data_IF_351608721902
#
_entry.id   IF_351608721902
#
_cell.length_a   1.000
_cell.length_b   1.000
_cell.length_c   1.000
_cell.angle_alpha   90.00
_cell.angle_beta   90.00
_cell.angle_gamma   90.00
#
_symmetry.space_group_name_H-M   'P 1'
#
loop_
_entity.id
_entity.type
_entity.pdbx_description
1 polymer ?
#
# COMPACT_ATOMS: atom_id res chain seq x y z
N UNK A 1 7.10 -2.54 3.37
CA UNK A 1 7.63 -1.32 3.25
C UNK A 1 8.99 -0.82 2.46
N UNK A 2 9.85 -1.93 2.30
CA UNK A 2 11.01 -1.60 1.51
C UNK A 2 11.19 -0.52 0.74
N UNK A 3 10.36 -1.15 -0.69
CA UNK A 3 10.07 -0.86 -1.86
C UNK A 3 9.62 0.90 -1.63
N UNK A 4 8.54 0.95 -1.13
CA UNK A 4 8.05 2.44 -0.94
C UNK A 4 9.40 3.13 -0.58
N UNK A 5 9.95 3.10 0.30
CA UNK A 5 11.41 3.87 1.23
C UNK A 5 12.23 3.91 0.23
N UNK A 6 12.86 3.22 -0.40
CA UNK A 6 13.64 3.25 -1.37
C UNK A 6 13.28 3.49 -2.79
N UNK A 7 12.30 2.65 -3.71
CA UNK A 7 12.14 3.26 -5.39
C UNK A 7 11.40 4.61 -5.66
N UNK A 8 10.87 4.99 -4.97
CA UNK A 8 10.44 6.94 -4.89
C UNK A 8 11.85 7.71 -4.78
N UNK A 9 11.99 7.58 -3.78
CA UNK A 9 13.71 7.96 -3.45
C UNK A 9 15.00 7.80 -4.79
N UNK A 10 14.74 6.36 -4.75
CA UNK A 10 16.10 6.39 -6.32
C UNK A 10 15.89 7.13 -7.48
N UNK A 11 14.18 6.77 -7.86
CA UNK A 11 13.65 8.06 -9.15
C UNK A 11 13.27 9.19 -9.04
N UNK A 12 13.25 9.83 -7.99
CA UNK A 12 13.66 10.95 -7.73
C UNK A 12 15.07 11.33 -7.87
N UNK A 13 15.77 10.57 -6.94
CA UNK A 13 16.88 11.07 -7.02
C UNK A 13 17.73 11.36 -8.37
N UNK A 14 17.66 10.35 -9.53
CA UNK A 14 17.48 9.72 -10.71
C UNK A 14 17.62 11.13 -11.83
N UNK A 15 16.35 11.26 -11.49
CA UNK A 15 15.33 12.52 -12.50
C UNK A 15 16.25 14.03 -11.72
N UNK A 16 15.95 14.20 -10.76
CA UNK A 16 16.68 15.29 -10.09
C UNK A 16 18.50 15.42 -10.56
N UNK A 17 18.94 14.56 -10.37
CA UNK A 17 20.34 15.06 -10.88
C UNK A 17 20.79 13.77 -12.10
N UNK A 18 19.93 13.92 -12.79
CA UNK A 18 20.24 13.31 -13.88
C UNK A 18 21.39 11.44 -14.07
N UNK A 19 21.00 11.17 -13.44
CA UNK A 19 21.21 10.05 -13.07
C UNK A 19 20.52 8.57 -13.27
N UNK A 20 19.81 8.52 -14.68
CA UNK A 20 18.74 7.36 -15.35
C UNK A 20 19.21 6.35 -14.65
N UNK A 21 20.09 5.70 -14.31
CA UNK A 21 20.43 4.20 -14.26
C UNK A 21 19.93 4.16 -12.68
N UNK A 22 19.52 5.17 -11.53
CA UNK A 22 18.91 4.68 -10.21
C UNK A 22 17.30 5.00 -10.51
N UNK A 23 16.89 5.61 -11.76
CA UNK A 23 15.43 5.05 -12.54
C UNK A 23 15.06 3.93 -12.82
N UNK A 24 16.30 3.33 -13.60
CA UNK A 24 16.31 1.74 -14.18
C UNK A 24 15.88 1.07 -13.17
N UNK A 25 16.79 1.33 -11.88
CA UNK A 25 16.99 0.42 -10.41
C UNK A 25 15.77 0.68 -9.86
N UNK A 26 15.17 1.77 -9.79
CA UNK A 26 13.71 1.60 -8.94
C UNK A 26 12.72 1.09 -10.16
N UNK A 27 12.38 0.53 -11.08
CA UNK A 27 12.05 0.23 -12.18
C UNK A 27 12.04 -1.49 -11.88
N UNK A 28 13.42 -1.44 -11.97
CA UNK A 28 13.54 -2.86 -11.80
C UNK A 28 13.15 -4.03 -10.70
N UNK A 29 13.38 -3.03 -9.38
CA UNK A 29 13.01 -3.27 -8.14
C UNK A 29 11.59 -3.55 -8.07
N UNK A 30 11.18 -2.64 -8.84
CA UNK A 30 9.55 -2.78 -8.87
C UNK A 30 8.68 -4.21 -9.86
N UNK A 31 9.57 -4.68 -10.90
CA UNK A 31 9.26 -5.48 -11.56
C UNK A 31 9.60 -6.71 -10.93
N UNK A 32 10.47 -7.04 -9.91
CA UNK A 32 11.14 -8.25 -9.17
C UNK A 32 9.62 -8.45 -8.07
N UNK A 33 9.63 -7.25 -7.49
CA UNK A 33 8.91 -7.39 -6.62
C UNK A 33 7.58 -8.16 -6.87
N UNK A 34 6.64 -7.47 -8.01
CA UNK A 34 5.83 -7.85 -8.92
C UNK A 34 5.90 -9.45 -9.20
N UNK A 35 6.86 -9.53 -10.01
CA UNK A 35 6.62 -11.39 -10.16
C UNK A 35 7.43 -11.98 -9.33
N UNK A 36 7.41 -11.66 -7.96
CA UNK A 36 7.43 -13.03 -6.82
C UNK A 36 6.15 -12.43 -5.97
N UNK A 37 5.66 -11.43 -5.95
CA UNK A 37 4.97 -11.30 -4.98
C UNK A 37 3.40 -11.39 -4.94
N UNK A 38 2.83 -10.95 -6.60
CA UNK A 38 1.59 -11.34 -6.36
C UNK A 38 0.85 -12.36 -7.11
N UNK A 39 -0.28 -12.77 -6.55
CA UNK A 39 -1.21 -13.30 -6.87
C UNK A 39 -2.14 -12.91 -7.54
N UNK A 40 -2.25 -13.94 -8.73
CA UNK A 40 -3.19 -13.93 -10.36
C UNK A 40 -4.52 -14.37 -9.70
N UNK A 41 -4.64 -14.80 -8.99
CA UNK A 41 -6.08 -15.70 -8.31
C UNK A 41 -7.08 -14.48 -7.08
N UNK A 42 -6.22 -13.74 -6.38
CA UNK A 42 -6.63 -12.98 -5.74
C UNK A 42 -6.41 -11.03 -6.18
N UNK A 43 -5.64 -10.82 -6.83
CA UNK A 43 -4.87 -9.21 -7.70
C UNK A 43 -4.26 -8.96 -6.61
N UNK A 44 -4.04 -9.86 -5.34
CA UNK A 44 -2.92 -9.03 -4.32
C UNK A 44 -1.98 -9.24 -4.17
N UNK A 45 -0.99 -8.82 -3.49
CA UNK A 45 0.33 -8.78 -2.99
C UNK A 45 1.01 -9.46 -1.51
N UNK A 46 1.43 -10.31 -1.71
CA UNK A 46 2.05 -11.04 -0.71
C UNK A 46 3.50 -10.11 0.10
N UNK A 47 3.24 -10.01 1.76
CA UNK A 47 3.61 -9.23 2.28
C UNK A 47 5.20 -9.32 1.88
N UNK A 48 5.89 -10.46 1.34
CA UNK A 48 7.35 -10.24 1.19
C UNK A 48 7.32 -11.79 0.76
N UNK A 49 9.06 -12.04 -0.09
CA UNK A 49 9.29 -13.34 -0.87
C UNK A 49 10.76 -13.53 -0.22
N UNK A 50 10.65 -14.52 0.06
CA UNK A 50 12.83 -15.47 0.13
C UNK A 50 12.71 -16.08 -1.02
N UNK A 51 13.80 -15.52 -1.71
CA UNK A 51 14.55 -15.98 -2.83
C UNK A 51 15.03 -17.20 -2.63
N UNK A 52 15.40 -17.31 -1.65
CA UNK A 52 16.14 -18.80 -0.64
C UNK A 52 15.35 -19.49 -0.13
N UNK A 53 14.37 -19.29 0.21
CA UNK A 53 12.95 -20.26 0.63
C UNK A 53 13.23 -20.83 2.17
N UNK A 54 14.52 -19.91 2.68
CA UNK A 54 15.18 -21.00 4.16
C UNK A 54 14.59 -19.87 5.12
N UNK A 55 13.68 -19.08 5.01
CA UNK A 55 12.87 -18.41 6.22
C UNK A 55 12.47 -18.84 6.73
N UNK A 56 12.02 -18.90 7.88
CA UNK A 56 10.81 -19.72 8.61
C UNK A 56 9.54 -18.91 8.34
N UNK A 57 9.39 -17.67 8.02
CA UNK A 57 7.93 -17.28 7.73
C UNK A 57 7.84 -18.01 6.11
N UNK A 58 8.66 -18.46 5.13
CA UNK A 58 8.23 -17.86 3.83
C UNK A 58 8.04 -19.39 3.77
N UNK A 59 7.39 -20.04 2.56
CA UNK A 59 6.21 -20.85 1.90
C UNK A 59 7.85 -21.73 1.29
N UNK A 60 8.07 -22.77 1.66
CA UNK A 60 9.50 -23.83 1.17
C UNK A 60 9.25 -23.73 -0.53
N UNK A 61 8.35 -24.14 -1.15
CA UNK A 61 8.12 -24.10 -2.04
C UNK A 61 8.07 -22.68 -3.23
N UNK A 62 7.19 -21.69 -2.73
CA UNK A 62 6.89 -20.45 -3.40
C UNK A 62 8.46 -19.47 -2.76
N UNK A 63 8.59 -19.15 -1.78
CA UNK A 63 9.07 -18.46 -0.87
C UNK A 63 7.83 -17.40 -0.60
N UNK A 64 7.18 -17.28 -0.63
CA UNK A 64 6.29 -15.93 -0.29
C UNK A 64 5.84 -16.50 0.88
N UNK A 65 4.90 -14.87 1.36
CA UNK A 65 4.66 -14.83 2.92
C UNK A 65 3.53 -15.79 3.02
N UNK A 66 2.88 -16.18 4.32
CA UNK A 66 1.80 -16.65 4.24
C UNK A 66 0.38 -16.06 4.02
N UNK A 67 0.47 -14.17 4.40
CA UNK A 67 -1.16 -13.60 4.12
C UNK A 67 -0.78 -12.77 3.45
N UNK A 68 -1.93 -11.58 3.03
CA UNK A 68 -1.93 -10.16 2.66
C UNK A 68 -2.04 -9.50 3.59
N UNK A 69 -0.96 -8.63 3.97
CA UNK A 69 -0.89 -7.48 5.00
C UNK A 69 -1.66 -6.27 4.36
N UNK A 70 -2.41 -5.82 4.94
CA UNK A 70 -2.67 -4.41 3.97
C UNK A 70 -1.75 -3.31 4.18
N UNK A 71 -1.65 -2.86 5.04
CA UNK A 71 -0.24 -1.63 4.77
C UNK A 71 0.49 -2.27 3.38
N UNK A 72 1.30 -3.47 3.51
CA UNK A 72 2.12 -3.70 2.43
C UNK A 72 1.84 -4.23 1.39
N UNK A 73 0.65 -3.82 1.12
CA UNK A 73 0.11 -3.10 -0.38
C UNK A 73 -0.68 -2.13 -0.79
N UNK A 74 -0.93 -1.22 0.42
CA UNK A 74 -0.58 -0.08 0.89
C UNK A 74 0.66 0.78 0.44
N UNK A 75 1.58 0.43 0.93
CA UNK A 75 3.49 1.09 0.59
C UNK A 75 3.35 0.25 -1.01
N UNK A 76 3.33 -0.54 -1.52
CA UNK A 76 3.60 -0.89 -2.76
C UNK A 76 2.79 -0.21 -3.94
N UNK A 77 1.45 0.05 -3.59
CA UNK A 77 0.72 1.03 -4.22
C UNK A 77 1.00 2.54 -4.63
N UNK A 78 1.51 3.15 -3.38
CA UNK A 78 2.03 4.00 -3.09
C UNK A 78 3.65 4.28 -3.99
N UNK A 79 4.14 2.99 -3.85
CA UNK A 79 5.71 3.69 -4.69
C UNK A 79 5.24 3.54 -5.97
N UNK A 80 4.35 2.54 -6.67
CA UNK A 80 4.07 2.81 -8.26
C UNK A 80 3.57 4.03 -8.84
N UNK A 81 2.93 4.74 -8.01
CA UNK A 81 1.86 5.81 -7.83
C UNK A 81 3.29 7.29 -7.91
N UNK A 82 4.05 6.96 -6.93
CA UNK A 82 5.12 7.89 -6.78
C UNK A 82 6.60 7.94 -7.67
N UNK A 83 7.00 6.26 -8.08
CA UNK A 83 7.80 6.20 -9.20
C UNK A 83 7.50 6.72 -10.14
N UNK A 84 6.18 6.51 -10.62
CA UNK A 84 5.94 7.27 -11.99
C UNK A 84 5.58 8.66 -12.39
N UNK A 85 6.08 9.61 -11.28
CA UNK A 85 6.06 10.82 -11.15
C UNK A 85 7.67 11.55 -11.92
N UNK A 86 8.39 10.14 -11.70
CA UNK A 86 10.09 11.05 -11.90
C UNK A 86 10.24 9.43 -13.79
N UNK A 87 9.10 8.42 -13.86
CA UNK A 87 9.85 7.52 -15.10
C UNK A 87 9.49 8.21 -16.30
N UNK A 88 10.36 8.45 -17.18
CA UNK A 88 9.95 9.28 -18.49
C UNK A 88 9.16 8.49 -19.21
N UNK A 89 8.58 9.43 -20.26
CA UNK A 89 7.33 8.94 -20.80
C UNK A 89 8.06 7.65 -21.51
N UNK A 90 8.78 7.18 -22.00
CA UNK A 90 9.54 6.64 -23.35
C UNK A 90 10.14 5.60 -22.14
N UNK A 91 10.44 5.62 -21.48
CA UNK A 91 10.95 4.38 -20.61
C UNK A 91 10.10 3.31 -20.49
N UNK A 92 11.23 2.17 -20.93
CA UNK A 92 10.31 0.80 -21.24
C UNK A 92 9.83 0.24 -20.08
N UNK A 93 10.15 0.37 -19.17
CA UNK A 93 9.26 -0.06 -17.73
C UNK A 93 8.17 0.57 -17.29
N UNK A 94 7.58 1.55 -17.92
CA UNK A 94 6.73 2.81 -17.67
C UNK A 94 5.28 2.37 -18.15
N UNK A 95 5.23 1.57 -18.72
CA UNK A 95 4.08 0.64 -19.06
C UNK A 95 3.46 -0.23 -18.45
N UNK A 96 4.83 -1.48 -17.78
CA UNK A 96 4.59 -2.02 -17.23
C UNK A 96 3.64 -1.90 -15.24
N UNK A 97 4.56 -0.58 -15.04
CA UNK A 97 4.22 0.37 -13.89
C UNK A 97 2.59 0.71 -13.77
N UNK A 98 1.96 0.99 -14.87
CA UNK A 98 0.92 0.99 -14.92
C UNK A 98 -0.25 0.29 -14.81
N UNK A 99 0.56 -0.44 -15.65
CA UNK A 99 -0.36 -2.19 -15.59
C UNK A 99 -0.48 -2.46 -14.30
N UNK A 100 0.55 -2.45 -13.23
CA UNK A 100 0.42 -3.02 -12.23
C UNK A 100 -0.85 -1.86 -11.27
N UNK A 101 -0.57 -0.72 -11.28
CA UNK A 101 -1.64 0.40 -11.26
C UNK A 101 -2.71 0.14 -11.37
N UNK A 102 -3.32 -0.48 -12.53
CA UNK A 102 -4.77 -0.56 -12.94
C UNK A 102 -5.11 -1.97 -12.48
N UNK A 103 -4.43 -3.26 -12.51
CA UNK A 103 -4.55 -3.92 -11.39
C UNK A 103 -4.95 -4.24 -10.10
N UNK A 104 -4.19 -3.27 -9.27
CA UNK A 104 -4.47 -3.19 -7.93
C UNK A 104 -6.27 -2.46 -8.01
N UNK A 105 -5.97 -0.79 -9.06
CA UNK A 105 -7.02 -0.16 -8.93
C UNK A 105 -8.57 -1.52 -9.06
N UNK A 106 -8.46 -2.29 -10.00
CA UNK A 106 -9.21 -3.04 -10.44
C UNK A 106 -9.37 -4.25 -9.25
N UNK A 107 -8.86 -4.84 -8.39
CA UNK A 107 -8.74 -5.79 -7.33
C UNK A 107 -9.38 -5.62 -6.58
N UNK A 108 -8.63 -4.05 -5.58
CA UNK A 108 -9.13 -3.67 -4.03
C UNK A 108 -10.01 -3.09 -3.36
N UNK A 109 -11.38 -2.58 -4.99
CA UNK A 109 -12.53 -2.43 -4.20
C UNK A 109 -13.63 -3.39 -4.20
N UNK A 110 -12.83 -4.69 -4.81
CA UNK A 110 -13.52 -5.93 -3.64
C UNK A 110 -13.38 -6.60 -2.29
N UNK A 111 -12.07 -5.61 -1.78
CA UNK A 111 -11.53 -6.20 -0.40
C UNK A 111 -12.38 -4.34 0.06
N UNK A 112 -12.73 -4.01 -0.31
CA UNK A 112 -13.41 -2.92 0.79
C UNK A 112 -14.41 -3.30 1.00
N UNK A 113 -14.52 -2.42 2.71
CA UNK A 113 -15.73 -3.16 3.33
C UNK A 113 -16.93 -1.88 2.58
N UNK A 114 -18.34 -2.10 3.38
CA UNK A 114 -19.53 -1.24 3.35
C UNK A 114 -19.21 0.15 3.85
N UNK A 115 -18.24 0.43 5.02
CA UNK A 115 -17.78 1.82 5.47
C UNK A 115 -16.75 2.15 4.66
N UNK A 116 -16.15 1.72 3.69
CA UNK A 116 -15.06 1.82 2.97
C UNK A 116 -13.90 1.91 3.26
N UNK A 117 -13.48 1.33 4.62
CA UNK A 117 -11.99 0.85 4.69
C UNK A 117 -11.70 -0.71 4.57
N UNK A 118 -10.27 -0.58 4.39
CA UNK A 118 -9.40 -2.12 4.42
C UNK A 118 -8.96 -2.61 5.68
N UNK A 119 -8.92 -4.11 5.84
CA UNK A 119 -8.57 -4.26 6.75
C UNK A 119 -7.12 -5.27 6.89
N UNK A 120 -6.91 -5.29 8.28
CA UNK A 120 -5.38 -5.35 8.36
C UNK A 120 -4.83 -6.68 7.95
N UNK A 121 -5.48 -7.87 7.40
CA UNK A 121 -5.09 -9.06 6.69
C UNK A 121 -6.46 -8.27 5.54
N UNK A 122 -6.21 -8.17 4.38
CA UNK A 122 -6.76 -7.57 3.77
C UNK A 122 -8.15 -8.17 2.93
N UNK A 123 -7.62 -9.75 2.67
CA UNK A 123 -8.36 -10.85 1.98
C UNK A 123 -9.86 -11.65 3.12
N UNK A 124 -9.42 -11.14 4.64
CA UNK A 124 -10.27 -12.09 5.33
C UNK A 124 -10.70 -11.10 6.51
N UNK A 125 -12.15 -10.63 6.25
CA UNK A 125 -12.29 -9.29 7.00
C UNK A 125 -13.19 -9.88 8.03
N UNK A 126 -14.14 -11.30 7.51
CA UNK A 126 -14.92 -12.11 8.62
C UNK A 126 -13.89 -12.85 9.55
N UNK A 127 -12.77 -12.88 9.59
CA UNK A 127 -12.07 -13.62 10.23
C UNK A 127 -11.49 -13.07 12.12
N UNK A 128 -11.92 -13.84 12.64
CA UNK A 128 -11.92 -13.33 14.32
C UNK A 128 -10.76 -12.82 14.72
N UNK A 129 -10.62 -11.41 15.07
CA UNK A 129 -9.73 -10.67 15.55
C UNK A 129 -9.09 -9.58 14.63
N UNK A 130 -9.64 -9.83 13.13
CA UNK A 130 -9.74 -8.94 12.10
C UNK A 130 -10.16 -7.45 11.88
N UNK A 131 -9.61 -6.50 12.27
CA UNK A 131 -9.95 -4.80 12.15
C UNK A 131 -9.47 -3.77 11.03
N UNK A 132 -10.25 -3.24 10.68
CA UNK A 132 -10.32 -2.16 9.24
C UNK A 132 -9.43 -1.59 10.36
N UNK A 133 -8.14 -0.93 9.38
CA UNK A 133 -6.16 -0.73 9.77
C UNK A 133 -6.39 1.11 8.74
N UNK A 134 -6.32 1.99 10.27
CA UNK A 134 -5.83 2.72 9.26
C UNK A 134 -5.34 3.09 7.95
N UNK A 135 -3.80 2.43 8.18
CA UNK A 135 -2.48 2.73 7.19
C UNK A 135 -2.89 2.44 5.99
N UNK A 136 -3.43 1.08 5.86
CA UNK A 136 -3.75 0.37 4.27
C UNK A 136 -4.83 1.50 3.67
N UNK A 137 -5.93 1.89 4.72
CA UNK A 137 -6.71 2.52 3.83
C UNK A 137 -6.69 3.96 3.46
N UNK A 138 -5.78 4.87 4.11
CA UNK A 138 -4.98 6.03 4.09
C UNK A 138 -4.25 5.80 2.35
N UNK A 139 -3.48 4.98 2.58
CA UNK A 139 -2.07 4.35 1.47
C UNK A 139 -3.09 4.15 0.43
N UNK A 140 -3.89 3.22 0.15
CA UNK A 140 -4.98 3.31 -0.92
C UNK A 140 -5.96 4.36 -1.14
N UNK A 141 -6.64 4.97 -0.21
CA UNK A 141 -7.22 6.13 -0.86
C UNK A 141 -6.14 7.52 -1.32
N UNK A 142 -4.87 7.82 -0.69
CA UNK A 142 -3.76 8.37 -1.28
C UNK A 142 -3.93 7.90 -3.39
N UNK A 143 -3.38 6.51 -3.29
CA UNK A 143 -2.67 5.87 -4.16
C UNK A 143 -3.96 6.10 -5.48
N UNK A 144 -4.85 5.16 -5.48
CA UNK A 144 -6.19 5.58 -6.05
C UNK A 144 -6.69 7.04 -6.68
N UNK A 145 -6.49 7.98 -5.91
CA UNK A 145 -6.88 9.24 -6.02
C UNK A 145 -5.86 10.24 -7.01
N UNK A 146 -4.73 9.73 -6.90
CA UNK A 146 -3.43 10.22 -7.42
C UNK A 146 -3.71 9.56 -8.97
N UNK A 147 -4.11 8.31 -8.85
CA UNK A 147 -3.81 7.48 -10.28
C UNK A 147 -4.90 8.09 -11.21
N UNK A 148 -6.40 8.31 -10.56
CA UNK A 148 -6.80 9.11 -11.21
C UNK A 148 -6.33 10.47 -11.43
N UNK A 149 -6.41 11.26 -10.83
CA UNK A 149 -5.56 12.55 -11.45
C UNK A 149 -4.74 12.04 -12.67
N UNK A 150 -3.64 11.43 -11.90
CA UNK A 150 -2.73 11.25 -13.31
C UNK A 150 -3.44 10.62 -14.66
N UNK A 151 -4.37 9.90 -14.59
CA UNK A 151 -4.83 9.40 -15.72
C UNK A 151 -4.12 8.19 -15.89
N UNK A 152 -3.99 7.25 -14.97
CA UNK A 152 -3.25 6.05 -15.29
C UNK A 152 -4.54 4.71 -14.82
N UNK A 153 -5.68 5.41 -14.58
CA UNK A 153 -6.80 4.52 -14.18
C UNK A 153 -7.75 5.19 -14.45
N UNK A 154 -9.49 4.79 -14.70
CA UNK A 154 -10.58 5.09 -15.39
C UNK A 154 -11.00 6.34 -13.99
N UNK A 155 -11.57 7.41 -13.99
CA UNK A 155 -11.61 8.07 -13.49
C UNK A 155 -13.43 7.69 -12.17
N UNK A 156 -13.53 6.42 -12.84
CA UNK A 156 -14.50 6.08 -11.78
C UNK A 156 -13.80 5.51 -10.36
N UNK A 157 -13.01 5.17 -10.63
CA UNK A 157 -12.16 4.71 -9.16
C UNK A 157 -11.61 6.17 -8.43
N UNK A 158 -12.20 7.30 -8.72
CA UNK A 158 -12.41 8.19 -7.63
C UNK A 158 -13.57 7.99 -6.44
N UNK A 159 -14.52 7.50 -7.13
CA UNK A 159 -15.54 6.83 -5.59
C UNK A 159 -15.33 6.22 -4.96
N UNK A 160 -13.77 4.79 -5.11
CA UNK A 160 -13.47 4.09 -4.05
C UNK A 160 -12.88 4.54 -3.21
N UNK A 161 -11.91 6.05 -3.71
CA UNK A 161 -11.25 6.96 -2.78
C UNK A 161 -12.21 7.42 -2.00
N UNK A 162 -12.69 8.22 -2.28
CA UNK A 162 -13.91 8.96 -1.67
C UNK A 162 -14.70 8.21 -0.79
N UNK A 163 -14.97 6.90 -0.98
CA UNK A 163 -15.72 6.29 -0.26
C UNK A 163 -14.51 5.81 1.17
N UNK A 164 -13.31 5.90 0.75
CA UNK A 164 -12.56 5.40 1.67
C UNK A 164 -12.24 6.97 2.52
N UNK A 165 -12.32 7.84 2.24
CA UNK A 165 -11.79 9.14 2.90
C UNK A 165 -13.19 9.04 3.79
N UNK A 166 -14.87 9.06 3.16
CA UNK A 166 -15.79 9.05 4.13
C UNK A 166 -15.46 8.13 5.13
N UNK A 167 -15.59 7.05 5.15
CA UNK A 167 -15.37 5.72 6.32
C UNK A 167 -14.23 6.21 7.07
N UNK A 168 -12.86 6.62 6.76
CA UNK A 168 -11.72 7.16 7.28
C UNK A 168 -12.59 8.49 8.68
N UNK A 169 -13.25 9.18 8.36
CA UNK A 169 -13.64 10.29 8.59
C UNK A 169 -14.80 10.12 9.62
N UNK A 170 -15.98 8.99 9.64
CA UNK A 170 -16.87 8.60 10.48
C UNK A 170 -16.40 7.56 11.56
N UNK A 171 -15.38 6.27 11.53
CA UNK A 171 -15.16 5.54 11.66
C UNK A 171 -13.92 5.29 12.49
N UNK A 172 -12.68 6.41 11.78
CA UNK A 172 -11.45 6.53 12.42
C UNK A 172 -10.78 7.70 12.73
N UNK A 173 -11.93 8.65 12.59
CA UNK A 173 -11.39 10.03 13.09
C UNK A 173 -11.91 10.21 14.12
N UNK A 174 -11.21 10.42 15.17
CA UNK A 174 -12.04 11.20 16.78
C UNK A 174 -11.27 12.86 16.83
N UNK A 175 -12.72 13.67 16.84
CA UNK A 175 -12.36 14.95 17.02
C UNK A 175 -12.02 15.21 18.39
N UNK A 176 -10.80 15.83 19.49
CA UNK A 176 -10.34 16.30 20.35
C UNK A 176 -11.10 17.16 20.94
N UNK A 177 -11.33 17.82 22.36
CA UNK A 177 -11.99 18.79 23.07
C UNK A 177 -11.43 20.03 22.40
N UNK A 178 -10.26 19.99 22.00
CA UNK A 178 -9.54 20.97 21.89
C UNK A 178 -9.73 22.05 20.33
N UNK A 179 -10.32 21.14 19.47
CA UNK A 179 -10.55 21.02 18.14
C UNK A 179 -9.53 19.77 17.24
N UNK A 180 -8.52 19.26 17.56
CA UNK A 180 -7.41 18.48 17.16
C UNK A 180 -7.97 17.70 16.26
N UNK A 181 -7.50 16.63 15.45
CA UNK A 181 -8.23 15.49 14.92
C UNK A 181 -6.89 14.02 15.62
N UNK A 182 -7.90 12.99 16.00
CA UNK A 182 -6.85 12.13 16.30
C UNK A 182 -6.93 11.05 15.14
N UNK A 183 -6.04 10.32 14.12
CA UNK A 183 -6.08 8.96 13.77
C UNK A 183 -6.16 7.48 13.96
N UNK A 184 -7.01 7.27 14.15
CA UNK A 184 -7.19 5.73 15.42
C UNK A 184 -6.58 4.28 14.70
N UNK A 185 -6.86 3.35 14.97
CA UNK A 185 -6.36 2.28 14.57
C UNK A 185 -5.28 1.85 13.41
N UNK A 186 -4.49 2.82 13.66
CA UNK A 186 -3.26 2.19 12.91
C UNK A 186 -2.51 0.82 13.72
N UNK A 187 -2.04 -0.14 12.63
CA UNK A 187 -1.25 -1.02 12.92
C UNK A 187 0.33 -0.36 13.52
N UNK A 188 0.69 -0.90 14.80
CA UNK A 188 2.23 -0.48 14.86
C UNK A 188 2.82 -0.43 14.38
N UNK A 189 3.41 -1.34 13.60
CA UNK A 189 4.56 -1.94 12.86
C UNK A 189 4.03 -3.54 12.77
N UNK A 190 4.61 -3.80 11.09
CA UNK A 190 4.70 -5.04 10.85
C UNK A 190 5.72 -5.55 10.33
N UNK A 191 6.28 -6.80 10.08
CA UNK A 191 7.39 -7.21 9.81
C UNK A 191 7.58 -9.31 9.41
N UNK A 192 8.56 -9.39 8.95
CA UNK A 192 8.39 -10.58 9.25
C UNK A 192 10.28 -11.09 9.96
N UNK A 193 10.38 -12.27 10.44
CA UNK A 193 11.91 -12.39 10.44
C UNK A 193 12.10 -11.63 12.41
N UNK A 194 13.75 -11.56 12.21
CA UNK A 194 13.62 -10.91 13.73
C UNK A 194 13.38 -11.16 15.15
N UNK A 195 13.67 -10.47 16.16
CA UNK A 195 14.07 -10.71 17.48
C UNK A 195 12.93 -10.03 18.34
N UNK A 196 11.83 -10.04 18.17
CA UNK A 196 10.98 -11.35 18.55
C UNK A 196 10.62 -12.23 17.48
N UNK A 197 10.53 -13.46 16.98
CA UNK A 197 10.35 -13.58 15.72
C UNK A 197 9.23 -13.71 15.25
N UNK A 198 9.21 -12.75 13.86
CA UNK A 198 7.89 -12.70 13.20
C UNK A 198 7.32 -13.50 12.07
N UNK A 199 6.60 -14.27 12.26
CA UNK A 199 6.08 -15.60 11.59
C UNK A 199 5.20 -15.28 10.04
N UNK A 200 4.39 -13.81 10.51
CA UNK A 200 3.75 -13.84 9.36
C UNK A 200 2.48 -14.60 9.24
N UNK A 201 2.15 -14.99 10.29
CA UNK A 201 0.93 -15.74 10.75
C UNK A 201 -0.43 -14.89 10.58
N UNK A 202 -1.32 -15.30 10.65
CA UNK A 202 -2.56 -14.46 10.42
C UNK A 202 -2.55 -14.10 11.81
N UNK A 203 -1.93 -14.59 12.99
CA UNK A 203 -1.86 -14.07 14.38
C UNK A 203 -1.16 -13.32 14.87
N UNK A 204 -0.34 -13.36 13.93
CA UNK A 204 1.07 -12.34 14.50
C UNK A 204 0.17 -10.90 13.66
N UNK A 205 -0.29 -10.89 12.73
CA UNK A 205 -0.84 -9.69 12.46
C UNK A 205 -2.04 -8.80 13.27
N UNK A 206 -2.54 -9.93 13.78
CA UNK A 206 -3.81 -9.41 14.24
C UNK A 206 -3.56 -9.21 15.55
N UNK A 207 -2.24 -9.30 16.09
CA UNK A 207 -1.78 -9.53 17.70
C UNK A 207 -1.10 -8.00 17.76
N UNK A 208 -0.51 -7.48 16.69
CA UNK A 208 0.59 -6.34 16.74
C UNK A 208 -0.58 -5.02 17.32
N UNK A 209 0.26 -4.12 18.26
CA UNK A 209 -0.40 -3.32 18.79
C UNK A 209 -0.78 -2.40 18.03
N UNK A 210 -2.07 -1.47 18.11
CA UNK A 210 -2.64 -0.52 17.37
C UNK A 210 -1.90 0.95 18.20
N UNK A 211 -1.72 1.61 17.00
CA UNK A 211 -1.85 2.92 17.94
C UNK A 211 -2.20 4.04 17.10
N UNK A 212 -2.70 5.46 18.10
CA UNK A 212 -2.87 6.67 17.17
C UNK A 212 -1.94 7.70 16.64
N UNK A 213 -2.44 8.17 15.70
CA UNK A 213 -1.60 9.07 14.93
C UNK A 213 -0.11 8.87 14.48
N UNK A 214 -0.24 7.28 14.44
CA UNK A 214 0.99 6.85 13.45
C UNK A 214 1.32 7.79 11.95
N UNK A 215 2.68 7.88 11.85
CA UNK A 215 2.75 8.62 10.44
C UNK A 215 2.36 7.93 9.31
N UNK A 216 2.90 6.40 9.16
CA UNK A 216 1.95 5.65 8.59
C UNK A 216 0.89 5.44 8.21
N UNK A 217 -0.07 6.48 8.80
CA UNK A 217 -1.41 6.63 8.16
C UNK A 217 -1.62 8.18 8.01
N UNK A 218 -0.84 8.96 8.95
CA UNK A 218 -1.28 10.45 8.99
C UNK A 218 -0.93 10.96 7.55
N UNK A 219 0.43 10.48 7.45
CA UNK A 219 1.22 10.94 5.89
C UNK A 219 0.09 11.30 5.04
N UNK A 220 -0.16 9.17 4.62
CA UNK A 220 -0.94 9.15 3.20
C UNK A 220 -2.07 9.68 3.33
N UNK A 221 -2.88 10.02 4.63
CA UNK A 221 -4.06 10.78 4.79
C UNK A 221 -4.07 12.05 4.68
N UNK A 222 -2.91 12.87 4.78
CA UNK A 222 -2.62 14.40 4.25
C UNK A 222 -2.71 14.17 2.72
N UNK A 223 -1.74 13.01 2.78
CA UNK A 223 -1.40 13.13 0.53
C UNK A 223 -2.75 12.86 0.24
N UNK A 224 -3.68 12.14 0.51
CA UNK A 224 -4.90 11.47 0.10
C UNK A 224 -6.03 12.88 -0.07
N UNK A 225 -5.88 13.56 1.23
CA UNK A 225 -7.08 14.55 1.09
C UNK A 225 -6.49 15.70 0.14
N UNK A 226 -4.98 16.03 0.08
CA UNK A 226 -4.88 16.87 -1.14
C UNK A 226 -5.17 16.51 -2.69
N UNK A 227 -4.83 14.64 -3.04
CA UNK A 227 -5.25 14.38 -4.23
C UNK A 227 -6.86 14.66 -4.55
N UNK A 228 -7.44 14.48 -3.37
CA UNK A 228 -8.62 14.13 -3.34
C UNK A 228 -9.49 16.19 -3.48
N UNK A 229 -9.02 16.50 -3.09
CA UNK A 229 -9.12 18.22 -3.27
C UNK A 229 -8.83 19.09 -4.82
N UNK A 230 -7.73 18.21 -5.33
CA UNK A 230 -7.87 18.77 -6.85
C UNK A 230 -8.90 18.77 -7.81
N UNK A 231 -9.80 20.12 -7.67
CA UNK A 231 -10.67 20.10 -8.57
C UNK A 231 -9.87 20.86 -9.89
N UNK A 232 -10.54 19.73 -11.58
CA UNK A 232 -10.08 20.28 -12.75
C UNK A 232 -10.54 21.64 -12.59
#
# INVERSE_FOLDING_TARGET
AGIYMASPFMAEYGATFNQPQWIDEAVRQIRVCHKHTFDARTGLYYHAWDESKNQRWANSVTGQSPNFWGRSIGWWFMALVDVLDFVPADHEGRADLIAYVQGLAASLPYYQDKDGLWYQVIDQPEREGNFPEASVTTQCMYAIAKAVNKGYIDPKYRAVAEKAFNGLKEKLLRENPDGTLTLTRCCQVGGLGGRPYRDGSYGYYIGEKIRDNDAKATGPYIMGCLELGQTD
#
